data_IF_443637235895
#
_entry.id   IF_443637235895
#
_cell.length_a   1.000
_cell.length_b   1.000
_cell.length_c   1.000
_cell.angle_alpha   90.00
_cell.angle_beta   90.00
_cell.angle_gamma   90.00
#
_symmetry.space_group_name_H-M   'P 1'
#
loop_
_entity.id
_entity.type
_entity.pdbx_description
1 polymer ?
#
# COMPACT_ATOMS: atom_id res chain seq x y z
N UNK A 1 1.83 11.11 -78.38
CA UNK A 1 0.31 11.57 -77.87
C UNK A 1 0.14 10.67 -76.63
N UNK A 2 0.51 9.00 -76.97
CA UNK A 2 0.30 7.87 -75.86
C UNK A 2 0.93 8.42 -74.76
N UNK A 3 2.48 8.48 -74.68
CA UNK A 3 3.50 9.30 -73.76
C UNK A 3 2.74 10.04 -72.88
N UNK A 4 1.87 10.98 -73.31
CA UNK A 4 1.67 12.00 -72.14
C UNK A 4 0.43 11.40 -71.74
N UNK A 5 -0.59 10.56 -72.39
CA UNK A 5 -1.77 10.18 -71.32
C UNK A 5 -0.84 8.57 -70.67
N UNK A 6 -0.34 8.04 -70.82
CA UNK A 6 0.62 6.77 -69.57
C UNK A 6 0.81 8.63 -68.59
N UNK A 7 1.53 9.14 -68.70
CA UNK A 7 2.07 10.21 -67.88
C UNK A 7 1.03 10.81 -66.78
N UNK A 8 0.14 11.57 -67.64
CA UNK A 8 -1.22 11.75 -66.71
C UNK A 8 -2.06 10.67 -66.23
N UNK A 9 -2.03 9.28 -66.56
CA UNK A 9 -2.60 8.58 -65.86
C UNK A 9 -1.52 7.92 -64.57
N UNK A 10 -0.37 8.03 -64.50
CA UNK A 10 0.81 7.47 -63.27
C UNK A 10 0.78 8.61 -62.88
N UNK A 11 0.40 9.95 -63.07
CA UNK A 11 0.55 11.23 -62.12
C UNK A 11 -1.03 11.44 -61.01
N UNK A 12 -2.21 10.54 -61.94
CA UNK A 12 -3.05 10.58 -61.00
C UNK A 12 -3.19 9.58 -60.01
N UNK A 13 -2.61 8.23 -59.99
CA UNK A 13 -2.09 7.30 -59.51
C UNK A 13 -1.56 7.59 -58.55
N UNK A 14 -0.44 8.49 -58.69
CA UNK A 14 0.57 8.53 -57.56
C UNK A 14 0.05 9.83 -56.63
N UNK A 15 -1.38 10.40 -57.33
CA UNK A 15 -1.75 11.78 -56.25
C UNK A 15 -3.01 11.02 -55.44
N UNK A 16 -3.33 9.80 -55.96
CA UNK A 16 -4.38 9.22 -55.03
C UNK A 16 -3.71 8.27 -54.04
N UNK A 17 -2.41 8.12 -54.66
CA UNK A 17 -1.54 7.32 -53.24
C UNK A 17 -1.25 8.30 -51.57
N UNK A 18 -0.84 9.82 -52.54
CA UNK A 18 -0.75 10.92 -51.21
C UNK A 18 -1.70 10.72 -50.67
N UNK A 19 -3.19 11.21 -51.00
CA UNK A 19 -4.50 11.58 -50.40
C UNK A 19 -4.39 10.45 -49.58
N UNK A 20 -4.24 9.18 -50.09
CA UNK A 20 -4.63 7.78 -49.03
C UNK A 20 -3.87 7.88 -48.03
N UNK A 21 -2.30 8.67 -48.26
CA UNK A 21 -1.41 7.98 -47.43
C UNK A 21 -1.65 9.40 -46.20
N UNK A 22 -2.05 10.97 -46.42
CA UNK A 22 -2.59 11.78 -45.69
C UNK A 22 -3.75 11.64 -44.95
N UNK A 23 -4.80 10.95 -45.13
CA UNK A 23 -5.46 10.74 -44.59
C UNK A 23 -5.64 9.52 -43.61
N UNK A 24 -4.27 8.29 -43.83
CA UNK A 24 -4.11 7.22 -43.13
C UNK A 24 -2.93 8.34 -41.67
N UNK A 25 -2.36 9.28 -42.41
CA UNK A 25 -1.54 10.36 -41.05
C UNK A 25 -2.37 10.75 -40.04
N UNK A 26 -3.37 11.55 -40.63
CA UNK A 26 -4.87 12.08 -40.02
C UNK A 26 -4.74 10.89 -38.76
N UNK A 27 -5.64 9.95 -39.59
CA UNK A 27 -5.89 8.84 -38.38
C UNK A 27 -4.83 8.71 -37.40
N UNK A 28 -3.82 8.62 -37.39
CA UNK A 28 -2.90 8.32 -36.43
C UNK A 28 -2.29 9.46 -35.74
N UNK A 29 -2.39 10.42 -35.83
CA UNK A 29 -2.13 11.63 -35.18
C UNK A 29 -3.61 11.59 -34.25
N UNK A 30 -5.10 11.07 -34.46
CA UNK A 30 -5.80 11.53 -33.88
C UNK A 30 -6.07 10.33 -32.80
N UNK A 31 -5.17 9.03 -32.89
CA UNK A 31 -4.99 7.64 -31.97
C UNK A 31 -3.67 8.39 -31.06
N UNK A 32 -2.86 9.20 -31.68
CA UNK A 32 -1.55 9.26 -31.08
C UNK A 32 -2.26 10.88 -30.24
N UNK A 33 -2.89 11.53 -30.36
CA UNK A 33 -3.75 12.20 -29.69
C UNK A 33 -4.50 11.77 -28.39
N UNK A 34 -5.31 10.97 -28.80
CA UNK A 34 -5.85 10.48 -27.81
C UNK A 34 -5.41 9.37 -26.76
N UNK A 35 -4.50 8.73 -27.15
CA UNK A 35 -3.24 8.05 -26.36
C UNK A 35 -2.54 8.85 -25.36
N UNK A 36 -2.27 10.07 -25.87
CA UNK A 36 -1.55 11.12 -24.88
C UNK A 36 -2.66 11.23 -24.32
N UNK A 37 -4.16 11.79 -24.49
CA UNK A 37 -4.92 12.20 -23.18
C UNK A 37 -5.02 10.92 -22.19
N UNK A 38 -5.62 9.88 -22.86
CA UNK A 38 -5.73 8.94 -21.41
C UNK A 38 -3.91 8.42 -20.87
N UNK A 39 -3.27 8.70 -21.14
CA UNK A 39 -1.72 8.68 -20.42
C UNK A 39 -1.70 9.59 -19.50
N UNK A 40 -2.33 11.19 -19.62
CA UNK A 40 -2.54 12.69 -19.07
C UNK A 40 -3.07 12.23 -17.99
N UNK A 41 -4.19 11.23 -18.26
CA UNK A 41 -5.51 11.13 -17.07
C UNK A 41 -5.21 10.13 -16.09
N UNK A 42 -4.33 8.95 -17.04
CA UNK A 42 -3.78 8.25 -15.59
C UNK A 42 -2.95 8.39 -14.77
N UNK A 43 -1.80 9.57 -15.59
CA UNK A 43 -0.93 9.88 -14.52
C UNK A 43 -1.38 10.95 -13.55
N UNK A 44 -2.94 11.99 -13.96
CA UNK A 44 -3.10 12.31 -12.94
C UNK A 44 -3.91 11.75 -11.76
N UNK A 45 -4.54 10.33 -12.24
CA UNK A 45 -5.54 9.93 -11.17
C UNK A 45 -4.38 9.21 -10.12
N UNK A 46 -2.91 8.45 -10.53
CA UNK A 46 -1.96 7.81 -10.05
C UNK A 46 -1.36 9.40 -9.04
N UNK A 47 -1.57 10.24 -9.30
CA UNK A 47 -1.05 11.70 -8.41
C UNK A 47 -1.99 11.63 -7.99
N UNK A 48 -3.14 11.80 -7.35
CA UNK A 48 -3.76 11.58 -6.63
C UNK A 48 -4.43 10.89 -5.83
N UNK A 49 -4.08 9.38 -5.78
CA UNK A 49 -4.07 8.64 -4.83
C UNK A 49 -2.45 8.60 -4.54
N UNK A 50 -1.30 8.88 -4.98
CA UNK A 50 -0.49 9.15 -3.97
C UNK A 50 -0.46 10.27 -3.39
N UNK A 51 -0.94 11.41 -3.37
CA UNK A 51 -1.61 12.58 -2.49
C UNK A 51 -1.89 12.00 -1.45
N UNK A 52 -3.76 11.18 -1.97
CA UNK A 52 -4.61 10.77 -0.33
C UNK A 52 -3.58 9.75 0.49
N UNK A 53 -2.91 9.02 -0.56
CA UNK A 53 -2.22 7.93 0.35
C UNK A 53 -0.91 8.78 1.39
N UNK A 54 -0.28 9.32 0.90
CA UNK A 54 0.70 10.50 1.69
C UNK A 54 -0.18 11.71 2.90
N UNK A 55 -1.44 12.28 2.68
CA UNK A 55 -1.84 12.57 3.22
C UNK A 55 -2.41 11.72 4.63
N UNK A 56 -2.79 10.56 4.05
CA UNK A 56 -3.56 9.35 6.04
C UNK A 56 -2.30 9.15 5.61
N UNK A 57 -1.02 8.98 5.19
CA UNK A 57 0.02 8.10 5.87
C UNK A 57 0.43 9.05 7.60
N UNK A 58 0.44 10.63 6.89
CA UNK A 58 0.74 11.73 7.59
C UNK A 58 0.11 12.10 8.97
N UNK A 59 -1.37 11.96 8.73
CA UNK A 59 -2.32 12.43 9.83
C UNK A 59 -2.43 10.93 10.60
N UNK A 60 -2.18 9.75 10.28
CA UNK A 60 -1.77 8.77 11.20
C UNK A 60 -0.62 9.45 11.78
N UNK A 61 0.37 9.25 11.14
CA UNK A 61 1.30 9.39 11.94
C UNK A 61 1.68 11.04 13.54
N UNK A 62 0.94 11.35 12.77
CA UNK A 62 0.55 12.45 13.80
C UNK A 62 -0.16 12.61 14.80
N UNK A 63 -1.34 11.37 14.12
CA UNK A 63 -2.13 10.67 15.46
C UNK A 63 -1.39 9.73 16.86
N UNK A 64 -0.07 8.98 16.19
CA UNK A 64 0.96 8.47 16.65
C UNK A 64 1.57 9.10 17.62
N UNK A 65 2.07 10.02 17.35
CA UNK A 65 3.09 11.17 18.30
C UNK A 65 2.15 11.80 19.33
N UNK A 66 1.08 12.01 19.01
CA UNK A 66 0.01 12.80 19.92
C UNK A 66 -0.48 11.62 20.93
N UNK A 67 -0.22 10.34 20.91
CA UNK A 67 -0.53 9.32 21.55
C UNK A 67 0.86 8.99 22.55
N UNK A 68 2.11 9.21 21.74
CA UNK A 68 3.21 9.35 22.63
C UNK A 68 3.35 10.63 23.54
N UNK A 69 3.21 11.34 23.13
CA UNK A 69 2.66 12.76 23.58
C UNK A 69 2.46 12.59 25.11
N UNK A 70 0.90 12.11 25.22
CA UNK A 70 0.44 11.86 26.35
C UNK A 70 0.72 10.63 27.69
N UNK A 71 1.47 10.21 27.41
CA UNK A 71 2.22 9.29 28.50
C UNK A 71 3.41 9.28 29.08
N UNK A 72 4.30 10.82 28.40
CA UNK A 72 5.22 11.17 28.97
C UNK A 72 4.80 12.71 30.15
N UNK A 73 3.53 13.10 29.85
CA UNK A 73 2.99 13.76 31.07
C UNK A 73 2.12 13.23 31.98
N UNK A 74 1.94 12.08 31.83
CA UNK A 74 1.23 10.86 32.92
C UNK A 74 2.13 10.63 34.03
N UNK A 75 3.33 10.88 34.72
CA UNK A 75 4.07 10.60 35.81
C UNK A 75 3.00 11.27 37.23
N UNK A 76 2.39 10.47 37.61
CA UNK A 76 2.21 10.95 39.33
C UNK A 76 3.28 10.74 40.23
N UNK A 77 3.60 12.00 40.77
CA UNK A 77 3.86 12.15 42.28
C UNK A 77 2.92 11.01 43.05
N UNK A 78 4.03 10.36 43.61
CA UNK A 78 3.36 10.28 45.01
C UNK A 78 3.93 10.42 46.46
N UNK A 79 2.65 9.88 47.07
CA UNK A 79 3.15 10.23 48.45
C UNK A 79 2.17 11.85 49.23
N UNK A 80 1.31 11.51 49.47
CA UNK A 80 0.61 10.46 50.35
C UNK A 80 -0.10 11.19 51.96
N UNK A 81 -1.31 11.64 51.98
CA UNK A 81 -1.62 11.61 53.29
C UNK A 81 -3.72 11.41 53.18
N UNK A 82 -3.65 10.38 53.27
CA UNK A 82 -4.55 10.36 54.98
C UNK A 82 -6.20 11.14 54.62
N UNK A 83 -7.37 10.80 54.55
CA UNK A 83 -8.29 10.52 55.24
C UNK A 83 -9.02 9.08 54.98
N UNK A 84 -9.97 9.13 56.18
CA UNK A 84 -10.89 7.72 56.41
C UNK A 84 -11.70 8.17 55.69
N UNK A 85 -12.99 7.74 55.52
CA UNK A 85 -14.39 7.57 56.11
C UNK A 85 -15.86 7.05 55.41
N UNK A 86 -16.13 6.22 55.98
CA UNK A 86 -16.84 5.05 55.96
C UNK A 86 -17.93 4.95 55.16
N UNK A 87 -18.90 4.74 54.32
CA UNK A 87 -20.62 4.40 54.13
C UNK A 87 -20.56 3.07 53.27
N UNK A 88 -21.08 2.15 53.96
CA UNK A 88 -21.61 1.10 53.33
C UNK A 88 -22.98 1.56 53.38
N UNK A 89 -23.92 2.01 52.04
CA UNK A 89 -25.08 1.92 52.13
C UNK A 89 -25.55 0.35 51.29
N UNK A 90 -26.66 0.04 51.87
CA UNK A 90 -27.45 -1.18 51.92
C UNK A 90 -28.27 -1.17 50.44
N UNK A 91 -28.22 -2.08 49.73
CA UNK A 91 -29.24 -2.29 49.12
C UNK A 91 -30.55 -1.58 48.27
N UNK A 92 -30.20 -1.55 46.55
CA UNK A 92 -31.19 -1.82 45.67
C UNK A 92 -31.09 -2.54 44.83
N UNK A 93 -32.01 -3.48 44.53
CA UNK A 93 -32.09 -4.93 44.37
C UNK A 93 -32.67 -4.74 42.39
N UNK A 94 -32.07 -5.84 42.07
CA UNK A 94 -31.96 -6.58 40.51
C UNK A 94 -30.48 -6.50 39.53
N UNK A 95 -30.42 -6.94 38.69
CA UNK A 95 -30.69 -8.57 38.51
C UNK A 95 -29.33 -9.28 37.66
N UNK A 96 -28.65 -10.34 38.27
CA UNK A 96 -28.01 -11.57 37.90
C UNK A 96 -26.25 -11.05 37.96
N UNK A 97 -25.55 -11.72 38.86
CA UNK A 97 -24.50 -12.08 38.60
C UNK A 97 -24.40 -13.86 38.98
N UNK A 98 -23.54 -14.14 38.27
CA UNK A 98 -22.51 -14.88 38.25
C UNK A 98 -20.52 -14.22 37.47
N UNK A 99 -19.81 -14.22 38.41
CA UNK A 99 -18.52 -13.88 37.72
C UNK A 99 -17.80 -15.52 37.38
N UNK A 100 -16.83 -15.57 36.54
CA UNK A 100 -15.86 -16.00 36.77
C UNK A 100 -14.90 -15.97 35.09
N UNK A 101 -13.76 -15.52 35.08
CA UNK A 101 -12.69 -15.32 33.74
C UNK A 101 -12.25 -16.33 33.79
N UNK A 102 -11.17 -16.61 32.77
CA UNK A 102 -10.05 -15.90 32.06
C UNK A 102 -9.98 -15.45 31.19
N UNK A 103 -9.36 -14.22 31.30
CA UNK A 103 -8.03 -13.81 30.10
C UNK A 103 -7.93 -14.49 28.78
N UNK A 104 -8.59 -13.78 27.52
CA UNK A 104 -7.27 -13.89 26.44
C UNK A 104 -7.64 -12.53 26.06
N UNK A 105 -7.44 -11.04 27.16
CA UNK A 105 -6.75 -9.72 26.93
C UNK A 105 -5.69 -9.90 25.77
N UNK A 106 -6.51 -9.74 24.23
CA UNK A 106 -5.47 -9.38 23.03
C UNK A 106 -4.90 -8.09 23.31
N UNK A 107 -3.34 -8.17 23.30
CA UNK A 107 -2.84 -7.52 23.11
C UNK A 107 -2.37 -6.66 21.82
N UNK A 108 -3.42 -6.55 21.08
CA UNK A 108 -3.49 -6.39 20.02
C UNK A 108 -2.34 -4.89 19.69
N UNK A 109 -0.94 -5.35 19.79
CA UNK A 109 0.24 -4.62 19.60
C UNK A 109 0.49 -5.17 18.62
N UNK A 110 0.41 -4.10 17.12
CA UNK A 110 1.51 -4.38 16.04
C UNK A 110 2.98 -3.82 15.88
N UNK A 111 3.64 -5.13 16.94
CA UNK A 111 5.23 -4.62 17.38
C UNK A 111 5.50 -5.80 16.52
N UNK A 112 4.98 -6.48 15.31
CA UNK A 112 5.92 -7.30 14.37
C UNK A 112 5.59 -6.29 13.26
N UNK A 113 7.06 -5.89 12.71
CA UNK A 113 7.23 -5.16 11.14
C UNK A 113 7.03 -6.47 10.16
N UNK A 114 6.32 -5.46 9.10
CA UNK A 114 6.17 -6.36 8.34
C UNK A 114 7.65 -7.50 7.63
N UNK A 115 7.14 -8.71 7.74
CA UNK A 115 8.16 -9.71 7.70
C UNK A 115 8.86 -9.29 6.26
N UNK A 116 10.83 -8.92 6.60
CA UNK A 116 11.47 -8.58 5.37
C UNK A 116 11.29 -9.77 4.44
N UNK A 117 11.57 -9.61 3.39
CA UNK A 117 11.29 -9.92 1.81
C UNK A 117 12.19 -11.87 1.93
N UNK A 118 11.15 -12.47 1.86
CA UNK A 118 11.27 -13.78 1.88
C UNK A 118 11.67 -14.83 3.58
N UNK A 119 11.20 -13.88 4.32
CA UNK A 119 11.40 -14.57 5.83
C UNK A 119 9.79 -14.58 6.57
N UNK A 120 8.29 -14.72 5.21
CA UNK A 120 6.90 -14.93 6.01
C UNK A 120 6.97 -15.83 7.03
N UNK A 121 7.40 -17.11 6.66
CA UNK A 121 7.58 -18.56 7.45
C UNK A 121 8.01 -18.53 8.82
N UNK A 122 9.11 -17.60 9.29
CA UNK A 122 9.84 -17.49 10.49
C UNK A 122 9.01 -16.29 11.18
N UNK A 123 8.24 -15.11 10.54
CA UNK A 123 7.54 -14.64 10.64
C UNK A 123 6.35 -15.06 11.61
N UNK A 124 5.79 -15.63 10.78
CA UNK A 124 4.56 -16.13 11.27
C UNK A 124 4.75 -17.34 12.44
N UNK A 125 5.87 -18.41 12.37
CA UNK A 125 6.02 -19.22 13.53
C UNK A 125 6.32 -18.09 14.85
N UNK A 126 7.17 -16.82 14.25
CA UNK A 126 7.42 -15.98 15.69
C UNK A 126 5.78 -14.88 16.42
N UNK A 127 5.57 -14.99 15.40
CA UNK A 127 4.21 -14.34 15.36
C UNK A 127 2.99 -15.54 17.15
N UNK A 128 3.03 -16.44 17.02
CA UNK A 128 2.38 -17.31 18.15
C UNK A 128 1.16 -17.67 17.90
N UNK A 129 -0.02 -17.36 18.30
CA UNK A 129 -1.46 -17.38 18.20
C UNK A 129 -2.02 -17.21 16.56
N UNK A 130 -1.68 -16.80 15.93
CA UNK A 130 -1.69 -16.66 14.54
C UNK A 130 -1.51 -18.01 13.73
N UNK A 131 -0.48 -18.85 14.12
CA UNK A 131 -0.05 -20.06 13.22
C UNK A 131 -0.74 -21.25 13.98
N UNK A 132 -1.03 -20.93 14.99
CA UNK A 132 -1.99 -22.06 15.92
C UNK A 132 -3.41 -21.45 15.84
N UNK A 133 -4.08 -20.39 15.52
CA UNK A 133 -5.56 -20.45 14.69
C UNK A 133 -5.32 -21.13 13.66
N UNK A 134 -4.59 -20.30 12.62
CA UNK A 134 -4.36 -21.34 11.29
C UNK A 134 -4.53 -22.75 11.41
N UNK A 135 -3.62 -23.44 12.42
CA UNK A 135 -3.68 -24.91 12.23
C UNK A 135 -4.79 -25.96 13.52
N UNK A 136 -5.40 -24.68 14.08
CA UNK A 136 -6.27 -25.40 15.00
C UNK A 136 -7.79 -25.04 14.89
N UNK A 137 -7.94 -23.93 14.00
CA UNK A 137 -8.85 -23.36 13.14
C UNK A 137 -9.15 -23.47 11.66
N UNK A 138 -8.41 -23.76 10.71
CA UNK A 138 -8.05 -23.62 9.88
C UNK A 138 -8.79 -24.74 8.32
N UNK A 139 -8.65 -26.01 8.92
CA UNK A 139 -8.35 -26.64 8.08
C UNK A 139 -7.04 -27.08 7.71
N UNK A 140 -7.28 -28.58 6.66
CA UNK A 140 -5.92 -28.56 5.65
C UNK A 140 -5.85 -27.43 5.01
N UNK A 141 -4.18 -26.38 4.94
CA UNK A 141 -4.20 -25.46 4.35
C UNK A 141 -4.57 -25.11 3.13
N UNK A 142 -5.33 -24.54 2.26
CA UNK A 142 -5.47 -24.18 0.82
C UNK A 142 -4.72 -24.80 0.24
N UNK A 143 -5.02 -25.63 -0.77
CA UNK A 143 -3.88 -25.87 -2.15
C UNK A 143 -4.01 -24.44 -3.01
N UNK A 144 -3.31 -24.08 -2.96
CA UNK A 144 -2.88 -22.84 -3.91
C UNK A 144 -2.75 -23.43 -5.50
N UNK A 145 -4.08 -23.07 -6.34
CA UNK A 145 -3.83 -23.60 -7.27
C UNK A 145 -2.86 -23.01 -8.60
N UNK A 146 -2.43 -21.83 -8.18
CA UNK A 146 -0.97 -21.33 -9.20
C UNK A 146 -0.21 -20.75 -7.72
N UNK A 147 0.93 -21.75 -7.24
CA UNK A 147 1.76 -21.68 -6.70
C UNK A 147 2.81 -20.27 -7.12
N UNK A 148 3.36 -19.48 -6.26
CA UNK A 148 4.82 -18.90 -6.99
C UNK A 148 5.27 -19.29 -7.82
N UNK A 149 5.93 -19.12 -9.00
CA UNK A 149 7.06 -20.06 -9.26
C UNK A 149 8.23 -19.71 -8.49
N UNK A 150 9.09 -20.87 -7.95
CA UNK A 150 10.23 -20.95 -7.27
C UNK A 150 10.58 -20.28 -7.86
N UNK A 151 11.31 -19.18 -7.21
CA UNK A 151 12.49 -18.25 -7.45
C UNK A 151 13.75 -18.71 -6.41
N UNK A 152 14.50 -18.86 -7.24
CA UNK A 152 15.98 -19.51 -6.84
C UNK A 152 16.33 -18.22 -5.85
N UNK A 153 16.46 -17.99 -5.19
CA UNK A 153 17.10 -16.77 -3.70
C UNK A 153 18.34 -16.45 -4.21
N UNK A 154 18.91 -16.75 -5.00
CA UNK A 154 20.29 -16.18 -5.97
C UNK A 154 20.11 -14.96 -7.36
N UNK A 155 18.84 -15.15 -7.27
CA UNK A 155 18.71 -14.32 -9.08
C UNK A 155 17.86 -13.23 -8.65
N UNK A 156 17.75 -12.54 -7.67
CA UNK A 156 17.01 -11.64 -7.12
C UNK A 156 18.19 -10.45 -6.93
N UNK A 157 18.36 -9.99 -7.81
CA UNK A 157 19.80 -8.68 -8.05
C UNK A 157 19.41 -7.54 -7.19
N UNK A 158 20.07 -7.60 -5.86
CA UNK A 158 20.03 -6.45 -4.56
C UNK A 158 19.83 -5.36 -5.47
N UNK A 159 18.79 -4.18 -4.78
CA UNK A 159 18.46 -3.05 -5.70
C UNK A 159 20.08 -2.61 -5.78
N UNK A 160 20.26 -1.52 -6.98
CA UNK A 160 21.17 -1.09 -6.81
C UNK A 160 21.60 0.02 -4.84
N UNK A 161 22.31 -0.38 -4.97
CA UNK A 161 22.57 0.72 -3.67
C UNK A 161 23.37 2.38 -4.21
N UNK A 162 22.39 2.62 -3.65
CA UNK A 162 22.52 4.71 -4.13
C UNK A 162 23.32 5.01 -2.74
N UNK A 163 24.46 4.87 -3.27
CA UNK A 163 25.53 5.79 -2.63
C UNK A 163 25.35 7.15 -1.80
N UNK A 164 25.29 7.30 -1.19
CA UNK A 164 24.49 9.13 -0.45
C UNK A 164 25.84 10.01 -0.86
N UNK A 165 25.77 10.90 -1.98
CA UNK A 165 26.92 11.70 -2.51
C UNK A 165 27.32 12.99 -1.47
N UNK A 166 28.05 12.80 -1.15
CA UNK A 166 29.20 13.22 -0.28
C UNK A 166 28.93 15.03 -0.67
N UNK A 167 28.15 15.60 0.05
CA UNK A 167 28.29 16.89 -0.37
C UNK A 167 29.56 17.73 0.32
N UNK A 168 30.58 17.99 -0.86
CA UNK A 168 31.32 18.94 -0.24
C UNK A 168 30.93 20.73 -0.35
N UNK A 169 30.96 21.01 0.78
CA UNK A 169 31.10 22.37 1.60
C UNK A 169 32.31 23.07 0.66
N UNK A 170 31.61 24.05 0.57
CA UNK A 170 32.86 24.68 -0.47
C UNK A 170 32.73 26.18 0.53
N UNK A 171 33.60 26.22 1.25
CA UNK A 171 34.37 27.73 1.66
C UNK A 171 35.47 28.39 0.61
#
# INVERSE_FOLDING_TARGET
MDELRQSLAVAMEIEEIRVKAEEELKVRDFEIAQLKALLRAAIKERDEARQKACCQHALLQNQLQKKQKRHHLSAPHSGGSSSVDDAWDERSISSSSPRILPEHELPVTPKMPLPENGMLLQAVIKAGPLLQTLLIGGGPLPQWRHPPPPVDTFQILPPPVVMPRKREHQL
#
